data_IF_777364611964
#
_entry.id   IF_777364611964
#
_cell.length_a   1.000
_cell.length_b   1.000
_cell.length_c   1.000
_cell.angle_alpha   90.00
_cell.angle_beta   90.00
_cell.angle_gamma   90.00
#
_symmetry.space_group_name_H-M   'P 1'
#
loop_
_entity.id
_entity.type
_entity.pdbx_description
1 polymer ?
#
# COMPACT_ATOMS: atom_id res chain seq x y z
N UNK A 1 7.73 -25.30 -12.30
CA UNK A 1 8.52 -23.67 -10.90
C UNK A 1 9.87 -24.41 -11.06
N UNK A 2 11.03 -23.87 -10.67
CA UNK A 2 12.01 -24.16 -9.90
C UNK A 2 12.14 -24.80 -8.53
N UNK A 3 12.57 -25.94 -8.46
CA UNK A 3 12.68 -27.16 -7.10
C UNK A 3 13.05 -25.84 -5.98
N UNK A 4 14.22 -24.87 -6.24
CA UNK A 4 14.26 -23.94 -5.16
C UNK A 4 13.09 -22.65 -4.84
N UNK A 5 12.28 -22.40 -5.97
CA UNK A 5 11.08 -21.36 -5.84
C UNK A 5 10.14 -22.27 -4.86
N UNK A 6 9.96 -23.54 -5.15
CA UNK A 6 8.36 -24.02 -4.43
C UNK A 6 9.09 -24.48 -2.70
N UNK A 7 10.26 -24.77 -2.51
CA UNK A 7 11.30 -24.47 -1.31
C UNK A 7 11.03 -23.36 -0.47
N UNK A 8 11.26 -22.31 -1.61
CA UNK A 8 11.09 -21.06 -0.74
C UNK A 8 9.96 -20.73 -0.55
N UNK A 9 8.96 -20.87 -1.49
CA UNK A 9 7.42 -21.00 -0.74
C UNK A 9 7.09 -21.31 0.54
N UNK A 10 6.78 -22.36 0.35
CA UNK A 10 6.86 -23.60 1.85
C UNK A 10 7.57 -22.69 2.94
N UNK A 11 8.23 -22.25 2.88
CA UNK A 11 9.40 -21.98 3.83
C UNK A 11 8.53 -20.58 4.11
N UNK A 12 8.63 -19.58 3.25
CA UNK A 12 7.60 -18.51 3.60
C UNK A 12 6.53 -18.68 4.21
N UNK A 13 5.47 -19.57 3.72
CA UNK A 13 3.97 -19.42 4.10
C UNK A 13 4.07 -20.16 5.65
N UNK A 14 4.98 -20.58 5.87
CA UNK A 14 5.14 -21.84 7.51
C UNK A 14 5.38 -20.38 8.25
N UNK A 15 6.26 -18.95 7.76
CA UNK A 15 6.44 -18.06 9.11
C UNK A 15 5.10 -17.52 9.66
N UNK A 16 5.17 -17.08 10.90
CA UNK A 16 4.11 -16.16 10.96
C UNK A 16 3.99 -14.73 10.45
N UNK A 17 2.74 -14.54 10.41
CA UNK A 17 2.40 -12.85 9.94
C UNK A 17 3.15 -11.97 9.48
N UNK A 18 3.68 -11.71 10.57
CA UNK A 18 4.46 -10.37 10.97
C UNK A 18 6.36 -10.59 10.18
N UNK A 19 6.04 -11.85 9.90
CA UNK A 19 7.39 -12.00 9.53
C UNK A 19 6.95 -12.02 7.99
N UNK A 20 6.06 -12.78 7.21
CA UNK A 20 5.46 -12.92 6.20
C UNK A 20 5.48 -11.32 5.56
N UNK A 21 4.90 -10.47 6.47
CA UNK A 21 4.57 -9.22 5.73
C UNK A 21 6.30 -8.52 5.80
N UNK A 22 6.75 -8.64 6.46
CA UNK A 22 8.34 -8.09 6.33
C UNK A 22 9.53 -8.36 4.86
N UNK A 23 9.13 -9.99 4.77
CA UNK A 23 9.60 -10.94 3.46
C UNK A 23 9.20 -10.52 2.58
N UNK A 24 7.87 -10.27 2.47
CA UNK A 24 7.42 -9.97 1.33
C UNK A 24 7.40 -8.34 0.81
N UNK A 25 7.67 -7.34 1.91
CA UNK A 25 8.19 -6.06 1.67
C UNK A 25 9.51 -5.75 1.22
N UNK A 26 10.26 -6.75 1.65
CA UNK A 26 11.67 -7.04 1.20
C UNK A 26 11.51 -7.35 -0.41
N UNK A 27 10.94 -8.05 -0.53
CA UNK A 27 10.65 -9.17 -2.02
C UNK A 27 10.13 -8.16 -2.76
N UNK A 28 9.27 -7.51 -2.28
CA UNK A 28 8.31 -6.69 -3.52
C UNK A 28 9.73 -5.53 -3.68
N UNK A 29 10.53 -5.26 -2.63
CA UNK A 29 11.39 -4.09 -3.01
C UNK A 29 12.80 -3.91 -3.78
N UNK A 30 13.13 -5.86 -3.77
CA UNK A 30 14.18 -6.17 -4.76
C UNK A 30 13.81 -6.57 -6.25
N UNK A 31 12.64 -6.32 -6.69
CA UNK A 31 11.63 -6.10 -8.19
C UNK A 31 12.65 -4.68 -8.88
N UNK A 32 12.60 -3.99 -7.86
CA UNK A 32 12.67 -2.47 -8.68
C UNK A 32 11.28 -1.92 -9.20
N UNK A 33 11.47 -0.39 -9.63
CA UNK A 33 10.14 0.66 -9.27
C UNK A 33 9.89 0.21 -10.66
N UNK A 34 10.05 -0.70 -11.81
CA UNK A 34 9.38 -0.77 -13.12
C UNK A 34 8.20 -1.73 -12.94
N UNK A 35 7.93 -2.39 -11.94
CA UNK A 35 6.74 -3.09 -11.96
C UNK A 35 5.69 -2.54 -11.45
N UNK A 36 6.15 -1.26 -11.10
CA UNK A 36 4.59 -0.19 -10.42
C UNK A 36 4.82 0.88 -11.18
N UNK A 37 5.18 1.44 -12.08
CA UNK A 37 4.88 2.02 -12.52
C UNK A 37 3.66 2.88 -13.58
N UNK A 38 3.36 1.60 -13.53
CA UNK A 38 1.58 1.55 -14.18
C UNK A 38 0.47 2.50 -12.81
N UNK A 39 0.95 1.54 -11.75
CA UNK A 39 0.20 1.77 -10.71
C UNK A 39 0.41 3.46 -9.93
N UNK A 40 1.93 3.51 -9.80
CA UNK A 40 1.95 4.98 -9.75
C UNK A 40 1.94 5.91 -10.35
N UNK A 41 1.25 6.04 -11.46
CA UNK A 41 0.79 7.06 -12.68
C UNK A 41 -0.73 6.71 -12.54
N UNK A 42 -1.33 5.75 -11.99
CA UNK A 42 -2.79 5.38 -11.96
C UNK A 42 -3.11 6.16 -10.57
N UNK A 43 -2.16 6.04 -9.36
CA UNK A 43 -2.76 6.66 -8.26
C UNK A 43 -2.36 8.49 -8.12
N UNK A 44 -1.40 8.67 -9.32
CA UNK A 44 -1.04 10.57 -9.46
C UNK A 44 -2.59 10.79 -10.49
N UNK A 45 -2.94 9.91 -11.12
CA UNK A 45 -3.82 10.46 -11.99
C UNK A 45 -5.41 10.63 -11.00
N UNK A 46 -5.63 9.19 -9.78
CA UNK A 46 -6.51 9.67 -8.99
C UNK A 46 -6.29 11.30 -7.86
N UNK A 47 -5.35 11.05 -7.59
CA UNK A 47 -4.82 12.30 -6.81
C UNK A 47 -4.81 13.52 -7.25
N UNK A 48 -4.69 13.87 -8.65
CA UNK A 48 -5.30 14.86 -9.19
C UNK A 48 -6.36 15.25 -9.69
N UNK A 49 -7.18 13.98 -10.03
CA UNK A 49 -8.74 14.09 -9.60
C UNK A 49 -9.46 14.30 -8.61
N UNK A 50 -9.11 13.86 -7.73
CA UNK A 50 -9.69 14.38 -6.13
C UNK A 50 -9.48 15.94 -5.66
N UNK A 51 -8.22 15.90 -5.98
CA UNK A 51 -7.85 17.58 -5.70
C UNK A 51 -8.84 18.75 -6.57
N UNK A 52 -9.05 18.29 -7.78
CA UNK A 52 -9.91 18.88 -8.28
C UNK A 52 -11.49 18.98 -8.03
N UNK A 53 -12.36 17.80 -7.61
CA UNK A 53 -13.49 17.70 -7.16
C UNK A 53 -13.04 18.39 -5.84
N UNK A 54 -12.09 18.37 -4.92
CA UNK A 54 -12.31 19.22 -3.39
C UNK A 54 -12.19 20.87 -3.85
N UNK A 55 -11.65 21.27 -5.15
CA UNK A 55 -11.50 22.43 -5.59
C UNK A 55 -12.85 22.94 -5.75
N UNK A 56 -13.22 21.99 -6.56
CA UNK A 56 -14.87 22.61 -7.11
C UNK A 56 -15.48 22.48 -6.45
N UNK A 57 -15.96 22.58 -5.08
CA UNK A 57 -16.62 21.59 -3.95
C UNK A 57 -18.08 20.45 -4.31
N UNK A 58 -17.05 20.04 -5.23
CA UNK A 58 -18.00 18.53 -5.27
C UNK A 58 -17.79 17.09 -4.33
N UNK A 59 -16.70 17.75 -3.34
CA UNK A 59 -16.87 16.85 -2.31
C UNK A 59 -16.93 17.63 -1.17
N UNK A 60 -17.35 16.83 -0.01
CA UNK A 60 -17.15 17.42 1.39
C UNK A 60 -16.07 17.39 1.79
N UNK A 61 -15.36 18.02 2.24
CA UNK A 61 -13.95 17.84 3.21
C UNK A 61 -13.97 17.66 4.50
N UNK A 62 -13.58 16.46 4.89
CA UNK A 62 -13.40 16.37 6.62
C UNK A 62 -12.60 17.47 7.25
N UNK A 63 -12.54 17.52 8.36
CA UNK A 63 -11.58 18.61 9.23
C UNK A 63 -10.22 17.67 9.52
N UNK A 64 -9.30 17.97 9.57
CA UNK A 64 -8.19 17.15 9.93
C UNK A 64 -8.24 16.44 11.31
N UNK A 65 -8.82 17.62 12.15
CA UNK A 65 -8.78 17.10 14.02
C UNK A 65 -9.68 16.00 14.06
N UNK A 66 -10.68 15.43 12.63
CA UNK A 66 -11.55 14.66 13.32
C UNK A 66 -11.11 13.59 12.77
N UNK A 67 -10.15 13.59 11.81
CA UNK A 67 -9.11 12.35 10.86
C UNK A 67 -8.19 11.90 12.01
N UNK A 68 -7.47 12.78 13.26
CA UNK A 68 -6.75 12.44 13.52
C UNK A 68 -6.97 12.02 14.88
N UNK A 69 -8.05 12.40 15.67
CA UNK A 69 -8.86 12.06 16.82
C UNK A 69 -9.39 10.70 15.84
N UNK A 70 -10.01 9.99 15.21
CA UNK A 70 -10.15 8.78 14.33
C UNK A 70 -8.72 7.77 15.04
N UNK A 71 -7.63 7.94 13.78
CA UNK A 71 -6.62 7.69 13.64
C UNK A 71 -6.02 7.11 14.73
N UNK A 72 -5.67 8.09 15.91
CA UNK A 72 -5.36 7.98 17.68
C UNK A 72 -6.52 6.77 18.23
N UNK A 73 -7.82 7.04 17.90
CA UNK A 73 -8.37 5.47 18.48
C UNK A 73 -7.87 4.27 18.27
N UNK A 74 -7.64 4.02 16.79
CA UNK A 74 -7.75 3.10 15.88
C UNK A 74 -6.37 2.51 16.38
N UNK A 75 -5.22 3.19 16.57
CA UNK A 75 -3.64 2.79 16.61
C UNK A 75 -3.05 3.18 18.00
N UNK A 76 -3.83 3.61 18.89
CA UNK A 76 -3.43 3.45 20.61
C UNK A 76 -4.54 2.25 20.98
#
# INVERSE_FOLDING_TARGET
>A
MSAILEKVELDALSLPQQERAFLADRLLSSLGGEIFDDVEDAWVLEAERRYGEYKEGRREPIPASEVFAEADRLLG
#
